data_IF_477742400850
#
_entry.id   IF_477742400850
#
_cell.length_a   1.000
_cell.length_b   1.000
_cell.length_c   1.000
_cell.angle_alpha   90.00
_cell.angle_beta   90.00
_cell.angle_gamma   90.00
#
_symmetry.space_group_name_H-M   'P 1'
#
loop_
_entity.id
_entity.type
_entity.pdbx_description
1 polymer ?
#
# COMPACT_ATOMS: atom_id res chain seq x y z
N UNK A 1 -35.97 -7.50 14.52
CA UNK A 1 -35.72 -7.00 13.44
C UNK A 1 -36.47 -6.36 12.71
N UNK A 2 -37.67 -5.77 12.36
CA UNK A 2 -38.47 -4.98 11.96
C UNK A 2 -39.02 -3.57 13.31
N UNK A 3 -39.17 -4.57 14.37
CA UNK A 3 -39.21 -3.37 15.56
C UNK A 3 -37.92 -2.81 15.68
N UNK A 4 -36.63 -3.22 15.96
CA UNK A 4 -35.87 -2.27 15.95
C UNK A 4 -35.63 -1.66 15.25
N UNK A 5 -35.47 -1.80 13.83
CA UNK A 5 -35.36 -0.90 12.31
C UNK A 5 -36.21 0.21 12.87
N UNK A 6 -37.64 -0.32 13.51
CA UNK A 6 -38.86 0.98 12.89
C UNK A 6 -38.64 1.52 14.46
N UNK A 7 -37.96 1.37 15.43
CA UNK A 7 -37.37 2.46 16.47
C UNK A 7 -36.63 3.10 16.20
N UNK A 8 -35.52 2.64 15.76
CA UNK A 8 -34.19 3.57 15.39
C UNK A 8 -34.96 4.69 13.96
N UNK A 9 -36.02 3.78 13.07
CA UNK A 9 -36.20 5.02 12.40
C UNK A 9 -37.30 5.84 12.73
N UNK A 10 -37.97 5.57 13.86
CA UNK A 10 -38.67 6.82 14.72
C UNK A 10 -38.03 7.46 15.13
N UNK A 11 -36.73 7.42 15.86
CA UNK A 11 -36.22 8.15 16.99
C UNK A 11 -34.75 8.88 15.84
N UNK A 12 -34.61 8.50 14.76
CA UNK A 12 -33.02 9.14 14.10
C UNK A 12 -33.86 10.05 12.67
N UNK A 13 -33.47 11.24 12.45
CA UNK A 13 -33.34 11.92 11.16
C UNK A 13 -33.01 11.02 10.15
N UNK A 14 -34.16 10.47 9.34
CA UNK A 14 -34.01 9.67 7.99
C UNK A 14 -33.04 9.72 7.40
N UNK A 15 -32.65 11.06 6.95
CA UNK A 15 -31.11 11.26 6.23
C UNK A 15 -29.75 10.55 7.29
N UNK A 16 -29.96 10.78 8.58
CA UNK A 16 -28.86 10.31 9.33
C UNK A 16 -28.63 8.40 9.71
N UNK A 17 -30.11 8.33 9.60
CA UNK A 17 -30.42 6.55 9.52
C UNK A 17 -29.96 5.79 8.25
N UNK A 18 -30.40 6.47 7.27
CA UNK A 18 -29.68 6.00 5.61
C UNK A 18 -28.21 5.93 6.17
N UNK A 19 -27.55 7.13 6.37
CA UNK A 19 -25.98 7.10 6.28
C UNK A 19 -25.31 6.64 7.08
N UNK A 20 -25.90 6.03 8.20
CA UNK A 20 -25.28 4.84 9.25
C UNK A 20 -25.56 3.67 9.12
N UNK A 21 -26.76 3.38 8.27
CA UNK A 21 -27.47 1.75 8.67
C UNK A 21 -26.30 0.41 8.15
N UNK A 22 -25.20 0.56 7.39
CA UNK A 22 -24.34 0.02 7.35
C UNK A 22 -23.57 -0.22 8.81
N UNK A 23 -22.96 0.67 9.40
CA UNK A 23 -22.18 1.11 10.26
C UNK A 23 -23.54 -0.13 11.79
N UNK A 24 -24.48 0.02 11.90
CA UNK A 24 -25.69 -0.19 12.66
C UNK A 24 -25.71 -1.95 12.08
N UNK A 25 -25.76 -2.28 11.19
CA UNK A 25 -25.87 -3.64 10.40
C UNK A 25 -24.44 -4.31 10.85
N UNK A 26 -23.24 -3.45 10.89
CA UNK A 26 -22.15 -3.89 11.34
C UNK A 26 -22.39 -4.78 12.63
N UNK A 27 -22.60 -3.13 13.56
CA UNK A 27 -23.10 -3.79 15.31
C UNK A 27 -24.04 -4.96 15.46
N UNK A 28 -24.64 -5.04 14.97
CA UNK A 28 -25.87 -5.83 14.66
C UNK A 28 -25.21 -7.49 14.49
N UNK A 29 -24.27 -7.39 13.76
CA UNK A 29 -23.50 -8.59 13.05
C UNK A 29 -22.74 -8.80 14.20
N UNK A 30 -22.08 -8.15 14.61
CA UNK A 30 -21.50 -8.54 15.92
C UNK A 30 -22.00 -9.56 16.78
N UNK A 31 -23.37 -8.71 16.72
CA UNK A 31 -24.38 -9.32 18.26
C UNK A 31 -24.80 -10.89 17.56
N UNK A 32 -24.97 -10.79 16.60
CA UNK A 32 -25.42 -12.21 16.02
C UNK A 32 -24.04 -13.38 15.61
N UNK A 33 -22.72 -12.68 15.36
CA UNK A 33 -21.81 -13.58 15.82
C UNK A 33 -21.61 -13.87 16.66
N UNK A 34 -21.90 -13.77 18.26
CA UNK A 34 -20.81 -14.16 19.50
C UNK A 34 -22.37 -14.86 20.44
N UNK A 35 -23.26 -14.70 19.78
CA UNK A 35 -25.22 -15.08 20.46
C UNK A 35 -24.83 -16.90 20.31
N UNK A 36 -24.91 -17.42 21.25
CA UNK A 36 -24.80 -19.35 22.00
C UNK A 36 -26.00 -19.56 21.38
N UNK A 37 -25.82 -19.68 19.50
CA UNK A 37 -27.22 -20.19 18.96
C UNK A 37 -27.67 -21.96 19.24
N UNK A 38 -26.71 -21.90 19.34
CA UNK A 38 -26.41 -23.98 19.46
C UNK A 38 -27.04 -24.11 21.30
N UNK A 39 -26.95 -23.28 22.19
CA UNK A 39 -27.45 -23.32 23.71
C UNK A 39 -29.07 -22.85 23.62
N UNK A 40 -29.33 -22.30 22.46
CA UNK A 40 -31.20 -21.92 22.10
C UNK A 40 -31.54 -23.02 21.43
N UNK A 41 -30.96 -23.80 20.67
CA UNK A 41 -31.56 -25.19 20.45
C UNK A 41 -31.83 -24.77 18.46
N UNK A 42 -30.72 -23.80 18.33
CA UNK A 42 -30.42 -23.23 16.64
C UNK A 42 -29.54 -23.73 15.70
N UNK A 43 -29.64 -23.81 14.68
CA UNK A 43 -27.93 -24.33 14.11
C UNK A 43 -27.09 -22.93 14.45
N UNK A 44 -26.04 -22.87 14.18
CA UNK A 44 -25.20 -21.81 14.07
C UNK A 44 -24.33 -21.26 12.81
N UNK A 45 -24.84 -22.11 11.65
CA UNK A 45 -24.37 -21.66 10.26
C UNK A 45 -25.53 -20.80 9.62
N UNK A 46 -26.40 -20.80 9.28
CA UNK A 46 -27.51 -19.54 9.09
C UNK A 46 -27.20 -18.41 10.05
N UNK A 47 -26.64 -18.38 10.90
CA UNK A 47 -26.74 -16.76 11.62
C UNK A 47 -24.86 -16.21 11.12
N UNK A 48 -24.41 -17.29 11.47
CA UNK A 48 -22.95 -16.89 11.11
C UNK A 48 -22.73 -16.19 9.33
N UNK A 49 -23.62 -16.47 8.69
CA UNK A 49 -23.82 -16.39 7.29
C UNK A 49 -24.19 -15.36 7.05
N UNK A 50 -25.63 -14.44 8.16
CA UNK A 50 -26.39 -13.69 7.81
C UNK A 50 -25.22 -12.82 8.66
N UNK A 51 -24.63 -13.10 9.64
CA UNK A 51 -23.73 -11.97 10.24
C UNK A 51 -22.84 -11.39 9.22
N UNK A 52 -22.49 -12.44 8.46
CA UNK A 52 -21.10 -12.05 7.60
C UNK A 52 -21.49 -11.06 6.57
N UNK A 53 -22.50 -11.33 5.82
CA UNK A 53 -23.31 -10.64 4.36
C UNK A 53 -23.88 -9.88 4.79
N UNK A 54 -25.00 -9.49 6.16
CA UNK A 54 -25.46 -8.12 6.55
C UNK A 54 -24.88 -6.96 6.43
N UNK A 55 -23.40 -6.83 6.79
CA UNK A 55 -23.20 -5.76 6.09
C UNK A 55 -22.43 -4.94 5.14
N UNK A 56 -22.32 -6.23 4.61
CA UNK A 56 -21.90 -5.71 3.00
C UNK A 56 -22.90 -5.56 1.78
N UNK A 57 -24.23 -6.17 2.39
CA UNK A 57 -25.47 -5.89 1.49
C UNK A 57 -25.89 -4.73 2.09
N UNK A 58 -25.78 -4.20 3.31
CA UNK A 58 -26.18 -2.75 3.86
C UNK A 58 -25.22 -1.80 3.03
N UNK A 59 -23.74 -1.95 2.90
CA UNK A 59 -23.20 -1.20 1.99
C UNK A 59 -23.27 -0.81 0.32
N UNK A 60 -23.73 -1.72 0.56
CA UNK A 60 -24.03 -2.10 -1.21
C UNK A 60 -25.56 -0.87 -1.21
N UNK A 61 -26.11 -1.36 -0.49
CA UNK A 61 -27.64 -0.66 -1.00
C UNK A 61 -27.42 0.81 -0.30
N UNK A 62 -26.63 1.84 0.32
CA UNK A 62 -26.27 2.96 0.67
C UNK A 62 -25.30 2.85 -0.03
N UNK A 63 -24.72 2.59 -0.88
CA UNK A 63 -23.45 2.92 -1.79
C UNK A 63 -23.26 4.49 -2.48
N UNK A 64 -24.21 4.92 -2.64
CA UNK A 64 -24.43 6.32 -3.13
C UNK A 64 -24.43 7.30 -1.61
N UNK A 65 -25.33 6.67 -0.78
CA UNK A 65 -25.62 7.67 0.86
C UNK A 65 -24.87 7.63 1.98
N UNK A 66 -24.18 6.50 1.84
CA UNK A 66 -23.23 6.32 3.11
C UNK A 66 -22.55 7.11 3.66
N UNK A 67 -22.18 7.55 4.59
CA UNK A 67 -21.04 8.71 5.27
C UNK A 67 -19.48 7.74 4.90
N UNK A 68 -18.18 8.78 5.01
CA UNK A 68 -17.12 7.86 5.47
C UNK A 68 -17.02 7.14 6.02
N UNK A 69 -17.66 7.41 7.74
CA UNK A 69 -16.99 7.23 8.68
C UNK A 69 -17.69 5.76 8.86
N UNK A 70 -18.98 5.47 8.43
CA UNK A 70 -19.52 4.24 8.46
C UNK A 70 -19.15 2.96 8.01
N UNK A 71 -18.22 3.41 6.54
CA UNK A 71 -17.62 2.91 5.53
C UNK A 71 -16.45 2.27 5.96
N UNK A 72 -15.27 2.87 6.93
CA UNK A 72 -14.35 2.42 7.61
C UNK A 72 -14.65 1.30 8.58
N UNK A 73 -16.14 1.91 9.49
CA UNK A 73 -16.29 0.60 9.99
C UNK A 73 -16.76 -0.89 9.70
N UNK A 74 -17.30 -0.46 8.50
CA UNK A 74 -17.50 -1.51 8.15
C UNK A 74 -16.06 -2.83 7.48
N UNK A 75 -15.45 -1.83 6.87
CA UNK A 75 -13.70 -2.31 6.50
C UNK A 75 -13.00 -2.87 7.39
N UNK A 76 -13.43 -2.08 9.22
CA UNK A 76 -12.64 -2.28 9.96
C UNK A 76 -13.51 -3.84 10.58
N UNK A 77 -15.03 -3.76 10.61
CA UNK A 77 -15.71 -5.13 10.85
C UNK A 77 -15.27 -6.48 9.59
N UNK A 78 -14.61 -6.13 8.67
CA UNK A 78 -14.53 -7.47 8.09
C UNK A 78 -12.68 -7.79 8.12
N UNK A 79 -12.21 -6.91 8.47
CA UNK A 79 -10.90 -6.51 8.84
C UNK A 79 -10.23 -7.66 10.16
N UNK A 80 -11.24 -7.60 11.15
CA UNK A 80 -11.46 -8.26 12.31
C UNK A 80 -12.11 -9.94 12.30
N UNK A 81 -13.02 -9.63 11.29
CA UNK A 81 -13.63 -11.14 10.81
C UNK A 81 -12.94 -11.99 9.85
N UNK A 82 -12.07 -11.42 9.18
CA UNK A 82 -11.26 -12.26 8.52
C UNK A 82 -10.06 -12.75 9.62
N UNK A 83 -9.57 -11.79 10.98
CA UNK A 83 -8.66 -12.50 11.86
C UNK A 83 -9.17 -13.32 12.73
N UNK A 84 -10.31 -13.25 12.78
CA UNK A 84 -11.06 -14.51 13.76
C UNK A 84 -11.09 -15.51 13.29
N UNK A 85 -11.64 -15.63 11.88
CA UNK A 85 -12.47 -16.39 11.19
C UNK A 85 -10.77 -17.37 10.22
N UNK A 86 -9.79 -16.52 10.27
CA UNK A 86 -8.64 -16.85 9.23
C UNK A 86 -9.10 -16.99 8.19
N UNK A 87 -10.16 -16.66 7.80
CA UNK A 87 -10.58 -16.41 5.96
C UNK A 87 -9.70 -15.35 5.46
N UNK A 88 -8.94 -15.70 4.60
CA UNK A 88 -8.03 -14.88 3.77
C UNK A 88 -9.18 -13.62 3.00
N UNK A 89 -9.88 -14.47 2.40
CA UNK A 89 -10.98 -13.71 1.16
C UNK A 89 -11.91 -12.83 1.93
N UNK A 90 -12.15 -12.92 3.52
CA UNK A 90 -12.66 -11.63 3.64
C UNK A 90 -11.67 -10.19 4.14
N UNK A 91 -10.18 -10.60 4.00
CA UNK A 91 -9.52 -9.38 3.93
C UNK A 91 -9.47 -8.59 2.44
N UNK A 92 -9.51 -9.34 1.62
CA UNK A 92 -10.01 -8.90 0.29
C UNK A 92 -11.09 -8.37 0.48
N UNK A 93 -12.54 -8.23 0.91
CA UNK A 93 -13.08 -7.59 0.73
C UNK A 93 -13.32 -6.20 2.35
N UNK A 94 -12.38 -6.69 2.66
CA UNK A 94 -11.79 -5.01 3.82
C UNK A 94 -10.80 -4.26 2.83
N UNK A 95 -9.97 -4.82 2.10
CA UNK A 95 -9.34 -3.60 1.34
C UNK A 95 -10.03 -3.50 0.48
N UNK A 96 -10.92 -4.06 0.10
CA UNK A 96 -11.69 -2.96 -0.90
C UNK A 96 -12.86 -1.92 -0.80
N UNK A 97 -13.28 -2.10 0.64
CA UNK A 97 -14.09 -1.38 1.27
C UNK A 97 -13.17 -0.25 1.87
N UNK A 98 -11.88 -0.21 2.38
CA UNK A 98 -11.01 0.85 2.48
C UNK A 98 -10.48 1.94 1.27
N UNK A 99 -10.16 0.83 0.19
CA UNK A 99 -9.92 1.79 -1.40
C UNK A 99 -11.24 2.42 -1.65
N UNK A 100 -12.01 1.83 -1.51
CA UNK A 100 -13.43 2.87 -1.56
C UNK A 100 -13.44 3.95 -1.04
N UNK A 101 -13.35 3.67 0.29
CA UNK A 101 -13.22 4.88 1.10
C UNK A 101 -12.04 5.88 0.95
N UNK A 102 -10.83 5.66 0.54
CA UNK A 102 -9.96 6.51 0.21
C UNK A 102 -9.93 6.88 -1.19
N UNK A 103 -10.95 6.23 -2.10
CA UNK A 103 -11.28 6.82 -2.96
C UNK A 103 -12.33 8.27 -3.45
N UNK A 104 -13.21 7.43 -2.30
CA UNK A 104 -14.13 8.39 -2.08
C UNK A 104 -13.35 10.26 -1.48
N UNK A 105 -12.90 10.02 0.00
CA UNK A 105 -12.40 10.90 0.37
C UNK A 105 -11.25 11.60 -0.55
N UNK A 106 -10.42 11.02 -1.23
CA UNK A 106 -10.06 11.83 -2.54
C UNK A 106 -11.05 12.91 -3.53
N UNK A 107 -12.00 12.04 -3.84
CA UNK A 107 -13.04 13.19 -4.29
C UNK A 107 -13.15 14.36 -3.41
N UNK A 108 -14.04 13.91 -2.11
CA UNK A 108 -14.51 14.63 -1.34
C UNK A 108 -13.65 15.79 -1.42
N UNK A 109 -12.23 15.98 -1.00
CA UNK A 109 -11.18 16.63 -1.06
C UNK A 109 -10.59 17.22 -2.23
N UNK A 110 -11.17 16.87 -3.61
CA UNK A 110 -10.25 17.41 -4.79
C UNK A 110 -8.97 16.99 -5.34
N UNK A 111 -8.78 15.45 -4.69
CA UNK A 111 -7.46 15.17 -4.89
C UNK A 111 -6.94 14.86 -6.49
N UNK A 112 -6.14 15.78 -7.01
CA UNK A 112 -6.31 15.32 -8.60
C UNK A 112 -4.63 14.80 -8.91
N UNK A 113 -4.36 14.71 -7.29
CA UNK A 113 -2.58 14.59 -7.81
C UNK A 113 -2.73 13.27 -7.97
N UNK A 114 -1.96 12.88 -9.65
CA UNK A 114 -1.71 10.79 -9.51
C UNK A 114 -1.51 9.97 -8.60
N UNK A 115 -0.11 10.23 -7.94
CA UNK A 115 0.39 9.75 -6.92
C UNK A 115 -0.41 9.55 -5.71
N UNK A 116 -1.76 9.41 -5.49
CA UNK A 116 -2.16 9.54 -4.20
C UNK A 116 -2.91 8.22 -4.85
N UNK A 117 -3.38 8.24 -6.58
CA UNK A 117 -4.24 6.89 -6.49
C UNK A 117 -3.42 6.17 -7.30
N UNK A 118 -2.02 6.31 -7.64
CA UNK A 118 -1.01 5.12 -7.76
C UNK A 118 -0.11 4.48 -6.35
N UNK A 119 -0.44 5.48 -5.30
CA UNK A 119 0.07 4.89 -4.24
C UNK A 119 -1.36 3.90 -3.57
N UNK A 120 -2.51 4.20 -3.66
CA UNK A 120 -3.59 3.60 -3.44
C UNK A 120 -3.58 2.02 -4.02
N UNK A 121 -3.16 1.80 -5.23
CA UNK A 121 -3.16 0.87 -6.38
C UNK A 121 -2.12 -0.02 -5.93
N UNK A 122 -0.54 0.87 -5.57
CA UNK A 122 0.22 -0.15 -5.36
C UNK A 122 0.09 -0.28 -4.09
N UNK A 123 0.20 0.08 -3.01
CA UNK A 123 -0.40 -0.31 -1.53
C UNK A 123 -1.48 -1.62 -1.70
N UNK A 124 -2.15 -1.83 -2.22
CA UNK A 124 -3.47 -2.65 -2.17
C UNK A 124 -2.98 -4.21 -3.35
N UNK A 125 -1.66 -4.05 -4.48
CA UNK A 125 -0.96 -4.72 -4.78
C UNK A 125 -0.24 -5.64 -4.07
N UNK A 126 0.61 -4.51 -3.16
CA UNK A 126 1.49 -5.39 -1.88
C UNK A 126 0.95 -5.93 -0.96
N UNK A 127 -0.36 -5.33 -0.80
CA UNK A 127 -1.59 -6.22 -0.32
C UNK A 127 -1.58 -7.36 0.35
N UNK A 128 -1.84 -8.04 -1.37
CA UNK A 128 -2.05 -8.95 -2.32
C UNK A 128 -1.29 -9.88 -2.39
N UNK A 129 0.05 -9.40 -2.60
CA UNK A 129 1.60 -10.09 -2.09
C UNK A 129 1.69 -10.83 -0.73
N UNK A 130 1.28 -9.74 0.05
CA UNK A 130 1.73 -10.55 1.58
C UNK A 130 0.02 -11.56 2.15
N UNK A 131 -0.46 -11.11 1.54
CA UNK A 131 -1.83 -12.01 2.26
C UNK A 131 -2.41 -13.14 1.78
N UNK A 132 -2.11 -12.77 0.12
CA UNK A 132 -2.46 -14.54 -0.59
C UNK A 132 -2.00 -15.72 -0.07
N UNK A 133 -2.45 -16.86 0.20
CA UNK A 133 -2.15 -18.11 0.80
C UNK A 133 -1.62 -18.84 -0.54
N UNK A 134 -1.65 -18.51 -1.71
CA UNK A 134 -1.02 -18.97 -3.33
C UNK A 134 0.76 -18.36 -3.18
N UNK A 135 0.53 -16.85 -2.86
CA UNK A 135 2.13 -16.76 -2.64
C UNK A 135 2.35 -16.44 -1.96
N UNK A 136 2.29 -17.40 -1.31
CA UNK A 136 3.10 -17.83 0.78
C UNK A 136 4.02 -19.12 -0.03
N UNK A 137 3.42 -19.90 -0.73
CA UNK A 137 4.15 -20.97 -1.51
C UNK A 137 5.69 -20.53 -1.91
N UNK A 138 6.90 -21.97 -1.12
CA UNK A 138 7.83 -21.37 -1.26
C UNK A 138 8.15 -21.35 -2.90
N UNK A 139 7.23 -22.11 -3.71
CA UNK A 139 6.89 -22.03 -5.23
C UNK A 139 7.19 -20.98 -5.84
N UNK A 140 6.70 -19.59 -5.15
CA UNK A 140 5.48 -18.25 -5.63
C UNK A 140 6.78 -17.53 -5.27
N UNK A 141 8.07 -17.51 -4.75
CA UNK A 141 8.79 -16.77 -4.30
C UNK A 141 9.45 -15.39 -5.42
N UNK A 142 9.53 -16.27 -6.63
CA UNK A 142 9.85 -15.34 -7.89
C UNK A 142 8.01 -14.46 -8.40
N UNK A 143 7.59 -14.38 -8.12
CA UNK A 143 6.11 -14.06 -8.72
C UNK A 143 5.75 -12.82 -7.71
N UNK A 144 6.25 -13.41 -5.88
CA UNK A 144 5.87 -12.31 -5.12
C UNK A 144 6.71 -11.55 -5.16
N UNK A 145 8.36 -11.98 -5.58
CA UNK A 145 8.94 -10.77 -6.08
C UNK A 145 9.10 -9.78 -7.37
N UNK A 146 8.26 -10.18 -8.36
CA UNK A 146 7.72 -9.39 -9.43
C UNK A 146 6.69 -8.46 -8.92
N UNK A 147 5.67 -9.35 -8.43
CA UNK A 147 4.34 -8.16 -7.50
C UNK A 147 5.21 -6.76 -6.93
N UNK A 148 5.79 -7.14 -6.14
CA UNK A 148 6.48 -6.29 -4.87
C UNK A 148 7.65 -5.24 -6.10
N UNK A 149 7.96 -5.73 -6.55
CA UNK A 149 8.94 -4.80 -7.83
C UNK A 149 7.92 -4.06 -8.71
N UNK A 150 7.26 -4.63 -8.95
CA UNK A 150 6.11 -3.79 -10.08
C UNK A 150 5.07 -2.64 -9.35
N UNK A 151 4.80 -2.82 -8.33
CA UNK A 151 3.89 -2.32 -7.34
C UNK A 151 5.02 -1.10 -6.99
N UNK A 152 5.69 -1.23 -6.05
CA UNK A 152 6.78 -0.54 -6.16
C UNK A 152 7.73 0.58 -7.26
N UNK A 153 7.43 -0.30 -8.09
CA UNK A 153 8.23 0.04 -9.88
C UNK A 153 6.96 1.52 -10.28
N UNK A 154 5.95 1.36 -9.89
CA UNK A 154 4.67 1.80 -10.40
C UNK A 154 4.32 3.30 -9.83
N UNK A 155 4.53 2.55 -8.38
CA UNK A 155 4.49 4.13 -7.08
C UNK A 155 5.87 4.92 -7.53
N UNK A 156 6.91 4.48 -8.10
CA UNK A 156 8.01 5.18 -7.62
C UNK A 156 8.03 5.97 -8.96
N UNK A 157 8.06 5.42 -9.99
CA UNK A 157 7.72 6.52 -11.35
C UNK A 157 6.88 7.48 -11.87
N UNK A 158 5.54 6.83 -10.56
CA UNK A 158 4.23 8.38 -10.78
C UNK A 158 5.07 9.13 -9.95
N UNK A 159 5.78 8.98 -9.11
CA UNK A 159 6.55 9.86 -8.03
C UNK A 159 7.92 10.54 -9.10
N UNK A 160 8.35 9.75 -9.68
CA UNK A 160 9.40 10.28 -10.84
C UNK A 160 8.22 11.35 -11.69
N UNK A 161 7.29 11.02 -12.33
CA UNK A 161 6.16 11.60 -12.98
C UNK A 161 5.95 13.38 -12.26
N UNK A 162 5.53 13.16 -11.21
CA UNK A 162 5.12 14.46 -10.64
C UNK A 162 6.25 15.17 -10.16
N UNK A 163 7.27 14.92 -10.09
CA UNK A 163 8.34 15.70 -9.12
C UNK A 163 9.14 16.70 -9.66
N UNK A 164 8.64 17.29 -11.24
CA UNK A 164 9.02 18.13 -11.59
C UNK A 164 8.01 18.73 -11.70
N UNK A 165 6.72 18.88 -11.30
CA UNK A 165 5.23 19.76 -11.19
C UNK A 165 6.19 21.47 -10.26
N UNK A 166 6.67 20.61 -8.96
CA UNK A 166 7.15 21.33 -7.80
C UNK A 166 8.65 20.92 -7.46
N UNK A 167 9.59 22.24 -6.82
CA UNK A 167 10.28 22.02 -6.18
C UNK A 167 10.29 20.59 -4.94
N UNK A 168 9.26 21.43 -4.24
CA UNK A 168 8.79 20.64 -2.88
C UNK A 168 8.68 18.58 -3.58
N UNK A 169 8.21 19.06 -4.55
CA UNK A 169 7.62 17.36 -4.84
C UNK A 169 8.95 16.69 -5.16
N UNK A 170 9.94 17.74 -6.14
CA UNK A 170 11.09 17.09 -6.20
C UNK A 170 11.72 16.07 -4.84
N UNK A 171 11.90 17.23 -3.75
CA UNK A 171 12.28 16.96 -2.58
C UNK A 171 11.55 15.22 -1.90
N UNK A 172 10.50 15.60 -2.01
CA UNK A 172 9.58 14.39 -1.34
C UNK A 172 10.19 13.66 -2.18
N UNK A 173 10.13 13.09 -3.48
CA UNK A 173 10.15 12.20 -4.46
C UNK A 173 11.96 11.51 -3.85
N UNK A 174 12.59 12.42 -3.93
CA UNK A 174 13.95 12.04 -3.20
C UNK A 174 13.99 11.33 -1.57
N UNK A 175 13.52 12.06 -0.76
CA UNK A 175 12.73 11.46 0.40
C UNK A 175 12.07 9.93 -0.12
N UNK A 176 11.01 9.69 -0.27
CA UNK A 176 10.81 9.18 -0.52
C UNK A 176 11.56 7.71 -1.05
N UNK A 177 12.71 7.80 -2.25
CA UNK A 177 12.93 6.94 -2.63
C UNK A 177 13.93 6.29 -1.45
N UNK A 178 14.98 7.07 -0.53
CA UNK A 178 15.40 7.28 0.69
C UNK A 178 14.73 6.03 1.34
N UNK A 179 13.31 6.59 1.60
CA UNK A 179 12.66 5.85 2.19
C UNK A 179 12.53 4.44 2.11
N UNK A 180 12.33 4.13 1.01
CA UNK A 180 12.05 2.68 0.37
C UNK A 180 13.28 2.11 0.24
N UNK A 181 14.36 2.79 0.03
CA UNK A 181 16.00 2.16 -0.08
C UNK A 181 16.31 1.82 1.91
N UNK A 182 16.13 2.65 2.58
CA UNK A 182 15.72 1.78 4.21
C UNK A 182 14.59 0.76 4.49
N UNK A 183 13.71 0.79 3.75
CA UNK A 183 12.39 0.00 3.93
C UNK A 183 12.97 -1.81 3.61
N UNK A 184 13.72 -1.22 2.29
CA UNK A 184 14.11 -2.31 1.75
C UNK A 184 15.51 -3.18 2.41
N UNK A 185 16.45 -2.48 3.00
CA UNK A 185 17.43 -2.65 3.75
C UNK A 185 16.37 -3.58 5.62
N UNK A 186 15.34 -2.97 5.94
CA UNK A 186 15.20 -3.29 7.32
C UNK A 186 14.52 -4.35 6.84
N UNK A 187 13.62 -4.69 5.99
CA UNK A 187 12.82 -6.02 5.72
C UNK A 187 13.21 -6.97 4.93
N UNK A 188 14.77 -6.31 4.47
CA UNK A 188 15.44 -7.29 3.23
C UNK A 188 14.69 -7.73 2.36
N UNK A 189 14.08 -6.79 1.82
CA UNK A 189 13.29 -6.88 0.27
C UNK A 189 14.45 -6.48 -0.78
N UNK A 190 14.72 -7.34 -1.28
CA UNK A 190 15.10 -6.33 -2.69
C UNK A 190 14.61 -5.99 -3.76
N UNK A 191 13.68 -6.24 -3.92
CA UNK A 191 12.29 -5.16 -4.68
C UNK A 191 12.50 -3.92 -4.03
N UNK A 192 12.19 -3.54 -2.80
CA UNK A 192 12.05 -2.21 -2.63
C UNK A 192 13.61 -1.21 -2.66
N UNK A 193 14.80 -2.23 -2.22
CA UNK A 193 16.24 -1.49 -2.32
C UNK A 193 16.31 -1.28 -3.57
N UNK A 194 16.25 -2.26 -4.65
CA UNK A 194 16.48 -1.94 -6.13
C UNK A 194 15.55 -0.70 -6.84
N UNK A 195 14.36 -0.82 -6.32
CA UNK A 195 13.29 0.13 -7.31
C UNK A 195 14.01 1.45 -6.39
N UNK A 196 13.91 1.37 -5.06
CA UNK A 196 14.37 3.02 -4.77
C UNK A 196 15.30 3.00 -4.93
N UNK A 197 16.61 2.77 -5.10
CA UNK A 197 17.83 2.92 -5.71
C UNK A 197 18.10 3.21 -7.14
N UNK A 198 17.37 2.69 -8.04
CA UNK A 198 17.17 3.01 -9.31
C UNK A 198 16.34 4.28 -9.63
N UNK A 199 15.10 4.52 -8.79
CA UNK A 199 14.25 5.75 -8.76
C UNK A 199 15.14 7.24 -8.28
N UNK A 200 15.86 7.01 -6.68
CA UNK A 200 16.82 7.87 -6.68
C UNK A 200 17.88 8.05 -7.60
N UNK A 201 18.87 7.30 -8.39
CA UNK A 201 19.45 7.34 -9.19
C UNK A 201 19.13 8.18 -10.38
N UNK A 202 18.01 8.02 -11.03
CA UNK A 202 17.59 8.46 -11.97
C UNK A 202 16.85 10.02 -11.70
N UNK A 203 16.84 10.50 -10.53
CA UNK A 203 16.33 11.83 -9.65
C UNK A 203 17.31 12.49 -9.96
N UNK A 204 18.68 11.84 -9.10
CA UNK A 204 19.65 12.59 -8.85
C UNK A 204 20.52 13.18 -9.94
N UNK A 205 20.41 11.95 -11.35
CA UNK A 205 21.00 11.98 -12.87
C UNK A 205 20.09 13.11 -13.76
N UNK A 206 18.83 13.38 -13.25
CA UNK A 206 17.88 14.14 -13.90
C UNK A 206 18.14 15.61 -13.16
N UNK A 207 17.83 15.83 -12.12
CA UNK A 207 18.44 17.05 -11.11
C UNK A 207 19.68 17.29 -11.41
N UNK A 208 20.57 16.73 -11.54
CA UNK A 208 21.90 16.96 -11.77
C UNK A 208 22.20 17.99 -13.19
N UNK A 209 21.07 17.09 -14.68
CA UNK A 209 21.22 17.02 -15.73
C UNK A 209 20.55 18.84 -16.04
N UNK A 210 19.57 19.07 -15.22
CA UNK A 210 18.86 20.33 -14.93
C UNK A 210 19.50 21.23 -14.58
N UNK A 211 20.56 20.92 -13.43
CA UNK A 211 21.51 21.96 -12.85
C UNK A 211 22.68 22.26 -13.59
N UNK A 212 23.35 21.34 -14.04
CA UNK A 212 24.05 21.48 -15.78
C UNK A 212 23.75 22.14 -16.96
N UNK A 213 22.26 21.96 -17.14
CA UNK A 213 21.84 22.69 -18.76
C UNK A 213 21.23 24.38 -17.82
N UNK A 214 21.34 24.81 -16.80
CA UNK A 214 21.12 26.09 -16.47
C UNK A 214 22.29 26.99 -16.00
N UNK A 215 23.35 26.26 -15.65
CA UNK A 215 24.73 26.74 -15.22
C UNK A 215 25.84 26.47 -15.72
N UNK A 216 26.57 26.70 -16.90
CA UNK A 216 27.56 26.82 -17.67
C UNK A 216 28.82 26.33 -17.35
N UNK A 217 28.74 27.25 -16.19
CA UNK A 217 30.67 27.13 -15.32
C UNK A 217 30.33 25.69 -14.36
N UNK A 218 28.80 25.91 -13.96
CA UNK A 218 29.17 24.47 -13.08
C UNK A 218 29.24 23.47 -13.61
N UNK A 219 29.11 23.04 -15.23
CA UNK A 219 29.22 21.84 -16.01
C UNK A 219 30.47 21.76 -15.94
N UNK A 220 31.14 22.69 -16.22
CA UNK A 220 32.86 22.62 -16.10
C UNK A 220 33.64 21.74 -14.73
N UNK A 221 33.15 22.02 -13.88
CA UNK A 221 33.28 22.28 -12.38
C UNK A 221 33.03 20.74 -11.97
N UNK A 222 31.50 20.47 -12.15
CA UNK A 222 31.36 18.56 -12.40
C UNK A 222 31.49 17.93 -12.65
N UNK A 223 32.21 18.16 -14.28
CA UNK A 223 32.86 17.70 -15.15
C UNK A 223 34.23 17.02 -14.77
N UNK A 224 34.96 17.99 -14.02
CA UNK A 224 36.10 17.98 -13.40
C UNK A 224 36.30 16.95 -12.09
N UNK A 225 35.51 17.38 -11.51
CA UNK A 225 34.76 16.72 -10.26
C UNK A 225 34.63 14.85 -10.63
N UNK A 226 33.49 14.86 -11.54
CA UNK A 226 33.48 13.82 -11.51
C UNK A 226 34.67 12.63 -12.20
N UNK A 227 35.12 13.36 -13.46
CA UNK A 227 36.45 13.08 -14.07
C UNK A 227 37.18 12.16 -12.63
N UNK A 228 37.58 13.23 -12.08
CA UNK A 228 38.55 12.71 -11.09
C UNK A 228 38.39 11.99 -9.92
N UNK A 229 36.64 12.15 -9.68
CA UNK A 229 36.44 10.71 -9.03
C UNK A 229 36.46 9.26 -9.21
N UNK A 230 36.31 9.45 -10.68
CA UNK A 230 36.62 8.08 -11.62
C UNK A 230 37.60 7.79 -11.83
N UNK A 231 38.47 8.49 -11.74
CA UNK A 231 39.81 8.08 -11.61
C UNK A 231 40.59 7.22 -10.70
N UNK A 232 39.96 8.27 -9.12
CA UNK A 232 39.89 7.75 -8.18
C UNK A 232 39.27 6.36 -7.45
N UNK A 233 38.19 6.13 -8.02
CA UNK A 233 37.49 4.81 -7.82
C UNK A 233 38.16 3.45 -9.14
N UNK A 234 38.63 4.24 -9.95
CA UNK A 234 39.43 3.08 -11.09
C UNK A 234 40.65 2.85 -10.38
N UNK A 235 41.80 4.01 -9.69
CA UNK A 235 42.61 3.38 -9.27
C UNK A 235 42.20 2.91 -7.93
N UNK A 236 41.27 3.26 -7.06
CA UNK A 236 40.64 2.09 -5.59
C UNK A 236 40.44 0.91 -6.10
N UNK A 237 40.31 0.75 -7.51
CA UNK A 237 39.18 -0.85 -7.57
C UNK A 237 40.77 -1.56 -7.85
N UNK A 238 41.76 -1.18 -8.90
CA UNK A 238 43.11 -1.47 -9.14
C UNK A 238 43.58 -1.77 -7.63
N UNK A 239 44.16 -0.97 -6.86
CA UNK A 239 44.98 -1.21 -5.73
C UNK A 239 44.42 -2.56 -4.42
N UNK A 240 42.89 -2.46 -4.93
CA UNK A 240 41.89 -3.06 -4.13
C UNK A 240 41.21 -4.47 -4.31
N UNK A 241 41.79 -4.48 -5.89
CA UNK A 241 40.78 -5.46 -6.30
C UNK A 241 40.41 -6.73 -5.33
N UNK A 242 41.31 -7.22 -4.73
CA UNK A 242 41.14 -8.71 -4.20
C UNK A 242 40.71 -8.43 -3.07
N UNK A 243 40.54 -7.51 -2.50
CA UNK A 243 38.95 -7.14 -0.97
C UNK A 243 37.87 -6.59 -1.76
N UNK A 244 37.88 -5.93 -3.11
CA UNK A 244 36.27 -5.44 -3.23
C UNK A 244 35.91 -6.66 -3.80
N UNK A 245 36.45 -7.43 -4.84
CA UNK A 245 36.03 -8.87 -5.18
C UNK A 245 35.47 -9.83 -3.78
N UNK A 246 36.20 -9.79 -3.19
CA UNK A 246 35.47 -10.39 -2.21
C UNK A 246 34.42 -9.67 -1.03
N UNK A 247 34.32 -8.59 -1.01
CA UNK A 247 33.05 -7.72 -0.25
C UNK A 247 32.03 -8.21 -1.62
N UNK A 248 32.53 -7.69 -2.69
CA UNK A 248 31.41 -7.90 -4.02
C UNK A 248 30.45 -9.42 -3.43
N UNK A 249 31.37 -9.99 -3.49
CA UNK A 249 30.82 -11.80 -3.47
C UNK A 249 29.84 -12.11 -2.25
N UNK A 250 30.49 -11.53 -1.06
CA UNK A 250 29.40 -11.48 0.24
C UNK A 250 28.42 -10.87 0.31
N UNK A 251 28.13 -9.51 -0.55
CA UNK A 251 27.13 -8.62 -0.85
C UNK A 251 26.19 -9.15 -1.49
N UNK A 252 26.61 -9.82 -2.76
CA UNK A 252 26.18 -10.78 -3.25
C UNK A 252 25.77 -12.46 -3.47
N UNK A 253 26.14 -13.00 -1.97
CA UNK A 253 25.76 -14.24 -1.71
C UNK A 253 24.47 -13.62 -0.09
N UNK A 254 24.73 -12.33 0.60
CA UNK A 254 23.76 -12.11 1.08
C UNK A 254 22.33 -11.97 0.94
N UNK A 255 22.69 -10.82 -0.68
CA UNK A 255 21.68 -10.42 -1.30
C UNK A 255 20.85 -11.61 -1.95
N UNK A 256 21.45 -12.31 -2.39
CA UNK A 256 21.01 -13.73 -2.62
C UNK A 256 19.96 -14.63 -2.10
N UNK A 257 20.40 -14.23 -0.77
CA UNK A 257 19.49 -15.09 0.50
C UNK A 257 18.05 -14.25 0.90
N UNK A 258 18.12 -12.90 0.57
CA UNK A 258 17.36 -11.86 0.58
C UNK A 258 16.22 -12.10 -0.34
N UNK A 259 14.80 -12.65 0.38
CA UNK A 259 13.30 -12.85 0.19
C UNK A 259 12.45 -11.90 -1.06
#
# INVERSE_FOLDING_TARGET
>A
WLALCYLLYRTLPEALFWSWIAAIAALVAVGLYYLPWARWGWLNRPWQIAATLLPGIMTLLTAETIALAPLWLVAGFYAWLSAVERRVRLSYLSLLLADWGLLRLFSDRNVTEPLWYMALLSGSLLFFAQVDPLLRSPTAKETRHWLRSFATGLFSLTALYQSDASWVQGLLTIGLAIGMIFAGLALRIRAFLYVGTATFMIKVLRQLWLFVNNYSLLLWALGILLGLLFIWIAATFEARRTQVGALVQYWLAELEQWD
#
